data_IF_178168238115
#
_entry.id   IF_178168238115
#
_cell.length_a   1.000
_cell.length_b   1.000
_cell.length_c   1.000
_cell.angle_alpha   90.00
_cell.angle_beta   90.00
_cell.angle_gamma   90.00
#
_symmetry.space_group_name_H-M   'P 1'
#
loop_
_entity.id
_entity.type
_entity.pdbx_description
1 polymer ?
#
# COMPACT_ATOMS: atom_id res chain seq x y z
N UNK A 1 16.82 -42.53 -2.16
CA UNK A 1 18.00 -41.49 -2.56
C UNK A 1 17.69 -40.41 -3.51
N UNK A 2 16.65 -40.42 -4.49
CA UNK A 2 16.43 -39.68 -5.30
C UNK A 2 15.43 -38.88 -4.73
N UNK A 3 14.23 -39.12 -3.87
CA UNK A 3 13.59 -38.08 -3.05
C UNK A 3 14.22 -36.66 -2.60
N UNK A 4 15.23 -36.77 -1.96
CA UNK A 4 16.19 -35.86 -1.59
C UNK A 4 16.97 -35.18 -2.36
N UNK A 5 17.53 -35.45 -3.55
CA UNK A 5 18.12 -34.12 -4.13
C UNK A 5 16.90 -33.44 -5.12
N UNK A 6 16.10 -34.38 -5.71
CA UNK A 6 14.54 -33.36 -6.17
C UNK A 6 14.83 -32.47 -4.96
N UNK A 7 14.05 -32.20 -4.26
CA UNK A 7 13.68 -31.48 -2.93
C UNK A 7 15.10 -30.71 -2.74
N UNK A 8 16.13 -30.85 -2.48
CA UNK A 8 17.32 -29.44 -2.74
C UNK A 8 17.42 -28.62 -3.98
N UNK A 9 17.08 -29.37 -5.21
CA UNK A 9 16.92 -28.53 -6.58
C UNK A 9 15.79 -27.58 -6.70
N UNK A 10 14.75 -28.39 -5.91
CA UNK A 10 13.50 -27.24 -6.26
C UNK A 10 13.68 -26.05 -5.16
N UNK A 11 14.38 -26.34 -3.75
CA UNK A 11 14.38 -24.96 -2.78
C UNK A 11 15.74 -24.14 -3.49
N UNK A 12 16.45 -24.45 -4.43
CA UNK A 12 17.58 -24.02 -5.04
C UNK A 12 17.16 -23.12 -5.94
N UNK A 13 16.01 -23.56 -6.55
CA UNK A 13 15.38 -22.75 -7.83
C UNK A 13 14.27 -21.98 -7.26
N UNK A 14 13.47 -22.32 -6.49
CA UNK A 14 12.99 -21.32 -5.67
C UNK A 14 13.66 -19.96 -5.10
N UNK A 15 14.77 -20.54 -4.57
CA UNK A 15 15.30 -19.56 -4.04
C UNK A 15 16.24 -18.31 -4.97
N UNK A 16 16.48 -19.04 -6.41
CA UNK A 16 17.11 -18.47 -7.30
C UNK A 16 15.70 -17.45 -7.79
N UNK A 17 14.71 -18.14 -8.16
CA UNK A 17 13.47 -17.02 -8.65
C UNK A 17 13.29 -15.91 -7.57
N UNK A 18 13.38 -16.44 -6.13
CA UNK A 18 12.74 -15.38 -5.41
C UNK A 18 13.77 -13.92 -5.59
N UNK A 19 14.51 -14.24 -5.81
CA UNK A 19 15.56 -13.38 -5.50
C UNK A 19 16.00 -12.58 -6.48
N UNK A 20 15.92 -13.29 -8.04
CA UNK A 20 15.79 -12.56 -9.46
C UNK A 20 14.08 -11.70 -9.46
N UNK A 21 13.30 -12.26 -8.65
CA UNK A 21 12.02 -11.34 -8.81
C UNK A 21 12.45 -10.27 -7.81
N UNK A 22 12.50 -10.19 -6.75
CA UNK A 22 13.41 -9.24 -5.86
C UNK A 22 14.29 -8.03 -6.56
N UNK A 23 15.21 -8.34 -7.14
CA UNK A 23 15.85 -7.60 -8.06
C UNK A 23 15.03 -6.92 -8.63
N UNK A 24 13.96 -7.23 -9.65
CA UNK A 24 13.21 -6.48 -10.75
C UNK A 24 12.41 -5.80 -10.38
N UNK A 25 11.93 -6.36 -8.91
CA UNK A 25 10.65 -5.59 -8.11
C UNK A 25 11.41 -4.56 -7.94
N UNK A 26 12.42 -4.33 -7.19
CA UNK A 26 13.14 -2.88 -6.30
C UNK A 26 13.55 -2.64 -7.44
N UNK A 27 14.30 -2.38 -8.72
CA UNK A 27 14.74 -1.93 -10.22
C UNK A 27 13.04 -0.99 -10.21
N UNK A 28 12.28 -1.96 -10.87
CA UNK A 28 11.87 -1.04 -11.47
C UNK A 28 10.35 -0.31 -10.56
N UNK A 29 10.30 -1.13 -9.31
CA UNK A 29 9.36 -0.31 -8.56
C UNK A 29 9.83 0.93 -7.53
N UNK A 30 10.93 0.83 -7.60
CA UNK A 30 12.27 2.25 -6.77
C UNK A 30 12.26 3.28 -8.16
N UNK A 31 12.44 3.11 -8.72
CA UNK A 31 12.34 4.22 -10.16
C UNK A 31 10.86 4.80 -10.58
N UNK A 32 9.89 3.73 -10.44
CA UNK A 32 8.77 3.85 -10.81
C UNK A 32 7.85 5.03 -9.48
N UNK A 33 8.20 4.46 -8.29
CA UNK A 33 7.91 5.45 -7.53
C UNK A 33 8.41 6.79 -6.98
N UNK A 34 9.76 6.71 -7.31
CA UNK A 34 10.93 8.10 -7.56
C UNK A 34 9.92 8.91 -8.47
N UNK A 35 9.85 8.35 -9.91
CA UNK A 35 9.05 8.98 -10.42
C UNK A 35 7.64 10.06 -10.76
N UNK A 36 6.86 8.95 -9.55
CA UNK A 36 5.37 9.51 -8.91
C UNK A 36 5.90 10.50 -7.82
N UNK A 37 6.64 10.54 -7.17
CA UNK A 37 6.95 11.52 -6.00
C UNK A 37 7.34 12.88 -7.10
N UNK A 38 8.25 12.94 -7.96
CA UNK A 38 9.03 13.99 -8.42
C UNK A 38 7.67 14.39 -9.39
N UNK A 39 6.89 13.85 -9.58
CA UNK A 39 5.74 14.03 -11.03
C UNK A 39 4.67 14.73 -10.11
N UNK A 40 4.59 14.20 -8.60
CA UNK A 40 3.50 14.79 -7.61
C UNK A 40 3.86 16.18 -7.08
N UNK A 41 5.31 15.99 -6.99
CA UNK A 41 5.64 17.12 -5.71
C UNK A 41 5.96 18.30 -6.98
N UNK A 42 6.43 18.00 -8.11
CA UNK A 42 6.63 19.01 -8.67
C UNK A 42 5.68 19.98 -9.97
N UNK A 43 4.77 19.32 -9.96
CA UNK A 43 3.77 19.92 -11.13
C UNK A 43 2.84 21.15 -10.38
N UNK A 44 3.11 22.24 -10.27
CA UNK A 44 2.05 23.00 -9.95
C UNK A 44 0.38 22.58 -9.70
N UNK A 45 0.15 21.91 -10.80
CA UNK A 45 -1.77 21.20 -10.68
C UNK A 45 -1.73 20.17 -9.67
N UNK A 46 -0.92 19.68 -9.14
CA UNK A 46 -0.78 18.48 -8.75
C UNK A 46 -0.67 18.65 -6.84
N UNK A 47 0.33 20.08 -6.70
CA UNK A 47 0.77 20.35 -5.60
C UNK A 47 -0.13 20.84 -4.28
N UNK A 48 -1.39 20.96 -4.46
CA UNK A 48 -2.33 20.96 -3.42
C UNK A 48 -4.13 20.16 -3.74
N UNK A 49 -3.49 19.21 -4.85
CA UNK A 49 -4.47 17.74 -4.86
C UNK A 49 -4.19 16.77 -3.75
N UNK A 50 -5.27 16.25 -3.09
CA UNK A 50 -5.18 15.59 -2.49
C UNK A 50 -5.08 13.93 -2.37
N UNK A 51 -5.51 13.66 -4.00
CA UNK A 51 -5.26 12.55 -4.50
C UNK A 51 -3.43 11.86 -4.66
N UNK A 52 -2.74 13.08 -5.26
CA UNK A 52 -1.58 13.42 -5.04
C UNK A 52 -1.09 13.59 -3.92
N UNK A 53 -1.65 14.00 -2.49
CA UNK A 53 -0.78 13.97 -1.42
C UNK A 53 -0.90 12.29 -1.33
N UNK A 54 -2.41 11.20 -1.27
CA UNK A 54 -2.00 9.83 -1.10
C UNK A 54 -0.99 9.36 -1.76
N UNK A 55 -1.09 9.43 -3.43
CA UNK A 55 -0.14 8.75 -4.22
C UNK A 55 1.59 9.51 -3.71
N UNK A 56 1.41 10.29 -3.29
CA UNK A 56 3.18 10.64 -2.79
C UNK A 56 2.96 9.74 -1.78
N UNK A 57 2.53 9.33 -0.54
CA UNK A 57 2.54 8.78 0.44
C UNK A 57 2.49 7.46 0.51
N UNK A 58 2.11 6.80 -0.69
CA UNK A 58 1.92 5.30 -0.72
C UNK A 58 3.55 5.33 -1.65
N UNK A 59 3.76 6.33 -2.43
CA UNK A 59 4.84 6.05 -3.15
C UNK A 59 6.47 5.91 -2.34
N UNK A 60 6.20 6.91 -0.91
CA UNK A 60 7.25 6.79 -0.07
C UNK A 60 6.97 5.76 0.41
N UNK A 61 6.20 4.81 1.00
CA UNK A 61 5.90 3.42 1.90
C UNK A 61 6.16 2.66 1.40
N UNK A 62 6.05 2.36 -0.23
CA UNK A 62 6.45 0.97 -1.28
C UNK A 62 8.27 1.49 -1.52
N UNK A 63 8.56 2.62 -1.62
CA UNK A 63 10.13 2.77 -1.67
C UNK A 63 10.86 2.45 -0.71
N UNK A 64 9.90 2.27 0.85
CA UNK A 64 10.47 1.83 2.02
C UNK A 64 10.31 0.58 2.37
N UNK A 65 9.43 0.10 1.51
CA UNK A 65 8.91 -1.91 2.01
C UNK A 65 10.16 -1.76 0.78
N UNK A 66 10.47 -1.74 -0.56
CA UNK A 66 11.12 -1.79 -1.58
C UNK A 66 12.64 -2.35 -1.37
N UNK A 67 13.37 -0.73 -0.51
CA UNK A 67 14.43 -0.70 0.00
C UNK A 67 15.17 -2.02 1.44
N UNK A 68 13.29 -2.24 2.08
CA UNK A 68 14.00 -2.72 3.24
C UNK A 68 13.95 -4.55 2.71
N UNK A 69 12.96 -4.71 1.65
CA UNK A 69 12.79 -5.74 1.23
C UNK A 69 14.39 -6.41 0.72
N UNK A 70 14.65 -5.72 -0.14
CA UNK A 70 16.13 -5.87 -0.96
C UNK A 70 17.37 -6.14 0.40
N UNK A 71 17.25 -4.85 0.92
CA UNK A 71 18.72 -5.40 2.17
C UNK A 71 18.41 -6.66 2.51
N UNK A 72 17.11 -7.41 2.85
CA UNK A 72 16.78 -8.39 3.62
C UNK A 72 17.79 -9.48 2.19
N UNK A 73 17.39 -9.38 1.23
CA UNK A 73 18.03 -10.21 0.26
C UNK A 73 19.70 -10.29 0.10
N UNK A 74 20.34 -8.91 -0.44
CA UNK A 74 21.32 -8.55 -0.09
C UNK A 74 22.30 -8.99 1.25
N UNK A 75 21.76 -8.85 2.15
CA UNK A 75 22.62 -8.92 3.28
C UNK A 75 22.60 -11.00 3.52
N UNK A 76 21.22 -11.54 3.18
CA UNK A 76 21.45 -13.20 3.57
C UNK A 76 22.74 -13.63 1.88
N UNK A 77 23.09 -13.10 1.19
CA UNK A 77 23.52 -13.63 0.23
C UNK A 77 25.35 -12.71 0.44
N UNK A 78 25.97 -11.90 1.26
CA UNK A 78 27.13 -11.59 1.60
C UNK A 78 26.86 -12.36 2.99
N UNK A 79 26.78 -13.04 3.65
CA UNK A 79 26.32 -13.41 4.87
C UNK A 79 27.05 -14.96 4.36
N UNK A 80 27.44 -15.60 3.00
CA UNK A 80 27.30 -16.97 2.89
C UNK A 80 26.15 -17.64 3.04
N UNK A 81 24.86 -17.35 2.65
CA UNK A 81 23.72 -18.06 3.33
C UNK A 81 23.21 -18.02 4.78
N UNK A 82 23.97 -17.31 5.76
CA UNK A 82 23.53 -17.17 7.27
C UNK A 82 21.89 -16.17 6.94
N UNK A 83 21.62 -16.78 7.42
CA UNK A 83 19.87 -15.90 7.96
C UNK A 83 20.73 -15.32 8.85
N UNK A 84 20.69 -13.80 8.53
CA UNK A 84 20.98 -12.47 10.04
C UNK A 84 19.48 -13.20 11.21
N UNK A 85 18.28 -13.52 10.39
CA UNK A 85 16.79 -13.73 11.69
C UNK A 85 17.51 -14.86 12.67
N UNK A 86 18.67 -15.88 12.50
CA UNK A 86 18.89 -16.76 13.40
C UNK A 86 20.39 -16.21 14.22
N UNK A 87 21.09 -15.35 13.99
CA UNK A 87 21.63 -14.86 15.01
C UNK A 87 21.52 -13.36 15.85
N UNK A 88 20.34 -12.76 15.35
CA UNK A 88 19.53 -11.24 16.57
C UNK A 88 18.15 -11.46 16.40
N UNK A 89 18.17 -11.62 18.01
CA UNK A 89 16.80 -11.64 18.04
C UNK A 89 16.41 -9.88 17.37
N UNK A 90 16.80 -8.51 17.48
CA UNK A 90 16.74 -7.64 17.26
C UNK A 90 16.38 -7.59 15.38
N UNK A 91 17.05 -7.94 15.25
CA UNK A 91 16.80 -7.68 13.76
C UNK A 91 15.83 -9.26 13.30
N UNK A 92 15.69 -10.20 13.87
CA UNK A 92 14.36 -11.33 13.77
C UNK A 92 13.30 -10.35 13.92
N UNK A 93 12.87 -9.56 14.96
CA UNK A 93 11.94 -8.73 15.58
C UNK A 93 11.73 -7.69 14.13
N UNK A 94 12.97 -6.30 13.68
CA UNK A 94 12.65 -5.49 13.01
C UNK A 94 12.06 -6.05 11.45
N UNK A 95 12.93 -7.30 11.13
CA UNK A 95 12.10 -8.19 9.68
C UNK A 95 11.04 -8.10 9.75
N UNK A 96 10.55 -8.64 11.29
CA UNK A 96 8.92 -9.26 10.59
C UNK A 96 7.99 -7.64 11.17
N UNK A 97 8.28 -6.99 11.89
CA UNK A 97 7.66 -5.48 12.18
C UNK A 97 7.31 -4.79 10.93
N UNK A 98 8.59 -4.25 10.58
CA UNK A 98 8.41 -2.94 9.54
C UNK A 98 7.65 -3.69 7.66
N UNK A 99 7.54 -5.33 7.28
CA UNK A 99 7.18 -5.26 6.27
C UNK A 99 5.24 -5.45 7.00
N UNK A 100 4.79 -5.84 8.16
CA UNK A 100 3.68 -5.94 8.46
C UNK A 100 3.15 -4.07 8.84
N UNK A 101 3.61 -3.53 9.28
CA UNK A 101 3.64 -2.00 9.32
C UNK A 101 3.11 -1.37 7.59
N UNK A 102 4.15 -1.51 6.76
CA UNK A 102 4.37 -1.37 5.58
C UNK A 102 3.34 -1.61 4.71
N UNK A 103 2.68 -2.87 4.68
CA UNK A 103 1.44 -3.32 4.40
C UNK A 103 0.57 -2.86 5.03
N UNK A 104 -0.15 -2.78 6.29
CA UNK A 104 -1.17 -2.22 6.60
C UNK A 104 -1.38 -0.51 6.17
N UNK A 105 0.11 0.32 6.29
CA UNK A 105 -0.07 1.61 6.00
C UNK A 105 -0.37 1.47 4.46
N UNK A 106 -0.11 1.08 3.19
CA UNK A 106 -0.43 0.95 1.94
C UNK A 106 -1.75 0.71 1.94
N UNK A 107 -2.35 -0.58 2.52
CA UNK A 107 -3.91 -1.17 2.83
C UNK A 107 -4.90 0.08 3.27
N UNK A 108 -3.89 0.76 3.88
CA UNK A 108 -5.00 1.67 5.02
C UNK A 108 -4.95 3.14 3.88
N UNK A 109 -4.20 3.66 3.19
CA UNK A 109 -4.06 4.38 1.96
C UNK A 109 -4.64 4.63 1.28
N UNK A 110 -4.88 3.26 0.15
CA UNK A 110 -5.76 3.25 -0.40
C UNK A 110 -6.99 3.02 -0.41
N UNK A 111 -7.63 2.56 0.91
CA UNK A 111 -8.60 2.87 1.23
C UNK A 111 -9.31 4.45 1.60
N UNK A 112 -8.41 5.04 2.46
CA UNK A 112 -8.30 6.81 2.40
C UNK A 112 -8.29 7.70 1.12
N UNK A 113 -7.59 7.05 -0.02
CA UNK A 113 -7.32 7.51 -1.53
C UNK A 113 -9.26 7.19 -1.85
N UNK A 114 -9.86 6.37 -1.43
CA UNK A 114 -10.91 5.71 -2.39
C UNK A 114 -11.89 6.55 -1.52
N UNK A 115 -12.17 6.64 -0.23
CA UNK A 115 -13.16 7.03 0.59
C UNK A 115 -13.00 8.64 0.01
N UNK A 116 -11.87 9.20 0.00
CA UNK A 116 -11.81 10.86 -0.38
C UNK A 116 -11.87 11.23 -2.08
N UNK A 117 -11.89 10.26 -2.41
CA UNK A 117 -12.10 10.23 -4.13
C UNK A 117 -14.07 10.41 -4.13
N UNK A 118 -14.51 9.14 -3.35
CA UNK A 118 -16.08 9.34 -3.40
C UNK A 118 -16.78 10.41 -2.81
N UNK A 119 -15.82 10.95 -1.41
CA UNK A 119 -16.61 12.56 -0.69
C UNK A 119 -16.28 13.24 -1.69
N UNK A 120 -14.98 13.43 -2.59
CA UNK A 120 -14.82 14.72 -3.17
C UNK A 120 -16.07 14.86 -4.43
N UNK A 121 -16.43 13.71 -4.85
CA UNK A 121 -17.33 13.66 -6.29
C UNK A 121 -18.46 13.70 -5.37
N UNK A 122 -18.74 13.67 -4.21
CA UNK A 122 -20.50 13.97 -3.73
C UNK A 122 -21.19 14.94 -4.45
N UNK A 123 -22.44 14.54 -4.55
CA UNK A 123 -23.28 15.80 -4.73
C UNK A 123 -23.33 16.87 -3.70
N UNK A 124 -24.06 16.58 -2.26
CA UNK A 124 -23.70 17.56 -1.26
C UNK A 124 -22.84 18.06 -0.66
N UNK A 125 -22.21 19.79 -1.16
CA UNK A 125 -21.09 20.30 -0.62
C UNK A 125 -20.63 19.63 1.06
N UNK A 126 -21.54 20.22 1.64
CA UNK A 126 -20.88 19.29 3.05
C UNK A 126 -20.23 17.98 3.29
N UNK A 127 -20.60 17.28 2.22
CA UNK A 127 -19.47 16.06 2.25
C UNK A 127 -18.60 16.16 1.57
N UNK A 128 -18.63 17.21 0.35
CA UNK A 128 -17.58 16.97 -0.26
C UNK A 128 -16.17 17.86 0.69
N UNK A 129 -16.88 19.16 2.02
CA UNK A 129 -15.92 19.64 2.42
C UNK A 129 -15.16 18.72 3.80
N UNK A 130 -15.43 17.75 3.96
CA UNK A 130 -14.47 16.43 4.56
C UNK A 130 -13.86 16.10 3.65
N UNK A 131 -13.83 16.32 2.56
CA UNK A 131 -12.37 15.76 1.45
C UNK A 131 -11.81 17.14 1.46
N UNK A 132 -10.79 17.45 2.59
CA UNK A 132 -9.63 17.87 2.89
C UNK A 132 -8.20 17.64 2.72
N UNK A 133 -7.20 18.84 2.16
CA UNK A 133 -6.07 18.17 2.20
C UNK A 133 -5.52 17.64 4.07
N UNK A 134 -6.01 18.84 4.58
CA UNK A 134 -5.59 18.64 6.52
C UNK A 134 -6.29 17.58 6.49
N UNK A 135 -7.45 17.17 6.70
CA UNK A 135 -7.91 15.96 7.16
C UNK A 135 -7.16 14.80 6.33
N UNK A 136 -7.08 14.64 4.73
CA UNK A 136 -6.05 14.05 4.73
C UNK A 136 -4.42 13.49 5.58
N UNK A 137 -4.05 14.42 5.81
CA UNK A 137 -2.49 14.39 6.81
C UNK A 137 -2.83 13.79 7.80
N UNK A 138 -4.31 14.20 8.93
CA UNK A 138 -4.17 13.90 9.79
C UNK A 138 -4.81 12.42 10.00
N UNK A 139 -5.53 11.32 8.72
CA UNK A 139 -5.70 10.28 8.40
C UNK A 139 -4.79 9.45 8.51
N UNK A 140 -3.48 9.90 7.50
CA UNK A 140 -2.26 8.59 7.16
C UNK A 140 -1.39 9.10 8.75
N UNK A 141 -1.12 10.29 9.09
CA UNK A 141 -0.28 10.41 10.72
C UNK A 141 -1.14 9.79 11.77
N UNK A 142 -2.69 9.39 11.98
CA UNK A 142 -3.34 8.79 12.63
C UNK A 142 -2.85 7.19 11.90
N UNK A 143 -3.27 6.84 11.34
CA UNK A 143 -3.21 5.36 10.59
C UNK A 143 -1.59 5.04 10.92
N UNK A 144 -0.62 6.06 10.73
CA UNK A 144 0.79 4.85 11.35
C UNK A 144 0.91 4.99 12.39
N UNK A 145 0.27 6.01 13.52
CA UNK A 145 0.59 5.39 15.02
C UNK A 145 -0.34 4.49 14.75
N UNK A 146 -0.97 4.09 14.53
CA UNK A 146 -2.32 2.97 14.61
C UNK A 146 -1.59 1.24 14.21
N UNK A 147 -1.16 2.17 13.24
CA UNK A 147 -0.47 0.27 12.68
C UNK A 147 1.16 0.26 13.07
N UNK A 148 1.48 1.15 13.44
CA UNK A 148 2.91 0.99 14.61
C UNK A 148 2.34 0.52 16.06
N UNK A 149 1.55 0.42 16.45
CA UNK A 149 0.87 -0.09 18.08
C UNK A 149 0.12 -1.78 17.61
N UNK A 150 -0.63 -1.59 16.48
CA UNK A 150 -0.77 -3.15 15.68
C UNK A 150 0.45 -4.15 15.59
N UNK A 151 1.38 -3.80 15.53
CA UNK A 151 2.47 -4.57 15.02
C UNK A 151 3.25 -4.82 16.84
N UNK A 152 3.05 -4.76 17.38
CA UNK A 152 3.88 -4.39 18.55
C UNK A 152 3.70 -6.07 19.53
N UNK A 153 2.44 -6.68 18.79
CA UNK A 153 2.37 -7.82 19.90
C UNK A 153 3.19 -8.51 18.77
N UNK A 154 3.74 -8.46 17.46
CA UNK A 154 4.36 -9.27 16.68
C UNK A 154 6.20 -9.04 17.44
N UNK A 155 6.13 -7.95 17.65
CA UNK A 155 7.72 -8.00 18.54
C UNK A 155 7.84 -8.36 19.47
N UNK A 156 6.77 -8.45 20.88
CA UNK A 156 6.78 -8.71 22.01
C UNK A 156 7.01 -10.70 21.73
N UNK A 157 6.07 -11.20 20.93
CA UNK A 157 5.87 -12.39 20.92
C UNK A 157 7.11 -13.21 19.80
N UNK A 158 7.93 -12.52 19.13
CA UNK A 158 9.12 -13.39 18.55
C UNK A 158 10.42 -13.85 19.05
N UNK A 159 10.33 -14.39 18.55
CA UNK A 159 11.71 -15.48 19.55
C UNK A 159 12.12 -16.19 18.09
N UNK A 160 13.75 -16.39 18.76
CA UNK A 160 14.54 -17.28 17.81
C UNK A 160 14.45 -18.75 18.24
N UNK A 161 14.78 -19.83 17.75
CA UNK A 161 14.30 -20.83 17.60
C UNK A 161 15.19 -21.84 16.98
N UNK A 162 15.86 -22.75 17.23
CA UNK A 162 17.30 -23.43 17.13
C UNK A 162 17.01 -24.42 15.69
N UNK A 163 15.68 -25.05 15.62
CA UNK A 163 14.95 -25.20 15.01
C UNK A 163 14.41 -24.96 13.33
N UNK A 164 13.91 -23.60 14.01
CA UNK A 164 12.92 -23.42 12.86
C UNK A 164 13.14 -21.27 12.75
N UNK A 165 14.28 -21.09 13.23
CA UNK A 165 14.52 -19.73 13.25
C UNK A 165 13.86 -19.07 14.16
N UNK A 166 13.60 -17.65 13.03
CA UNK A 166 12.48 -16.79 14.06
C UNK A 166 11.20 -16.87 13.77
N UNK A 167 10.35 -17.59 14.95
CA UNK A 167 8.99 -17.83 15.09
C UNK A 167 8.54 -17.04 15.94
N UNK A 168 6.87 -17.09 15.76
CA UNK A 168 5.85 -16.23 16.44
C UNK A 168 5.73 -17.82 17.99
N UNK A 169 5.87 -16.92 19.12
CA UNK A 169 5.92 -18.23 20.55
C UNK A 169 4.36 -18.33 20.56
N UNK A 170 3.26 -17.41 20.61
CA UNK A 170 2.31 -17.28 20.70
C UNK A 170 0.70 -17.80 20.20
N UNK A 171 0.45 -19.04 20.14
CA UNK A 171 -0.38 -19.69 20.14
C UNK A 171 -1.66 -19.27 19.21
N UNK A 172 -1.78 -17.97 20.03
CA UNK A 172 -2.87 -16.82 19.81
C UNK A 172 -2.90 -16.01 18.50
N UNK A 173 -1.70 -15.67 18.67
CA UNK A 173 -1.00 -14.54 17.92
C UNK A 173 -0.60 -15.34 16.49
N UNK A 174 -0.63 -17.01 16.47
CA UNK A 174 -0.52 -17.41 15.08
C UNK A 174 -1.78 -17.56 14.67
N UNK A 175 -3.09 -17.95 15.29
CA UNK A 175 -4.22 -17.80 14.92
C UNK A 175 -4.56 -16.75 14.10
N UNK A 176 -4.19 -15.61 15.36
CA UNK A 176 -5.00 -14.38 14.87
C UNK A 176 -3.88 -13.72 13.78
N UNK A 177 -2.75 -14.49 13.10
CA UNK A 177 -2.31 -14.22 11.79
C UNK A 177 -2.44 -14.47 10.63
N UNK A 178 -2.94 -16.25 10.60
CA UNK A 178 -3.40 -17.29 9.91
C UNK A 178 -4.86 -17.00 9.11
N UNK A 179 -5.92 -16.83 10.36
CA UNK A 179 -7.03 -16.55 10.43
C UNK A 179 -7.96 -15.29 10.27
N UNK A 180 -7.23 -13.69 11.16
CA UNK A 180 -7.66 -12.94 10.70
C UNK A 180 -6.24 -11.57 10.45
N UNK A 181 -5.61 -11.47 10.36
CA UNK A 181 -4.42 -10.53 9.82
C UNK A 181 -4.42 -10.72 8.65
N UNK A 182 -3.99 -11.80 7.68
CA UNK A 182 -3.51 -12.29 6.22
C UNK A 182 -4.59 -11.85 5.72
N UNK A 183 -5.86 -13.13 5.80
CA UNK A 183 -7.19 -13.13 4.92
C UNK A 183 -7.65 -11.94 5.08
N UNK A 184 -8.23 -11.36 6.15
CA UNK A 184 -9.34 -10.29 6.31
C UNK A 184 -9.02 -8.97 5.85
N UNK A 185 -7.84 -8.50 7.33
CA UNK A 185 -7.76 -7.60 7.63
C UNK A 185 -6.30 -7.14 5.98
N UNK A 186 -5.24 -7.74 6.15
CA UNK A 186 -4.47 -6.97 5.16
C UNK A 186 -4.72 -7.57 3.54
N UNK A 187 -5.92 -8.69 3.33
CA UNK A 187 -6.56 -9.21 2.34
C UNK A 187 -8.17 -8.39 1.78
N UNK A 188 -9.14 -9.09 2.51
CA UNK A 188 -10.33 -8.86 2.20
C UNK A 188 -10.98 -7.19 2.68
N UNK A 189 -10.68 -6.59 3.64
CA UNK A 189 -10.91 -5.53 4.09
C UNK A 189 -10.67 -4.44 2.90
N UNK A 190 -9.74 -4.43 3.11
CA UNK A 190 -8.79 -3.27 1.85
C UNK A 190 -9.67 -3.16 0.59
N UNK A 191 -9.45 -4.11 -0.21
CA UNK A 191 -10.55 -4.61 -1.37
C UNK A 191 -11.92 -4.18 -1.19
N UNK A 192 -12.60 -4.90 -0.02
CA UNK A 192 -13.92 -4.48 -0.32
C UNK A 192 -14.40 -2.84 -0.20
N UNK A 193 -13.22 -1.97 1.09
CA UNK A 193 -13.71 -0.99 1.31
C UNK A 193 -13.16 0.11 -0.19
N UNK A 194 -11.78 -0.25 -0.79
CA UNK A 194 -11.53 0.66 -1.60
C UNK A 194 -12.61 0.39 -2.69
N UNK A 195 -12.97 -0.92 -3.31
CA UNK A 195 -13.75 -1.02 -4.27
C UNK A 195 -15.30 -0.68 -4.17
N UNK A 196 -15.92 -0.71 -3.10
CA UNK A 196 -17.38 -0.38 -2.54
C UNK A 196 -16.86 1.58 -2.99
N UNK A 197 -16.03 2.29 -2.17
CA UNK A 197 -16.11 3.27 -2.16
C UNK A 197 -16.03 4.08 -4.11
N UNK A 198 -14.41 2.98 -4.86
CA UNK A 198 -14.28 3.36 -5.60
C UNK A 198 -15.75 3.30 -6.89
N UNK A 199 -16.56 2.26 -6.97
CA UNK A 199 -17.92 2.36 -7.55
C UNK A 199 -18.72 3.54 -7.22
N UNK A 200 -18.50 4.00 -6.04
CA UNK A 200 -19.60 4.75 -5.34
C UNK A 200 -19.20 6.38 -6.02
N UNK A 201 -17.95 6.10 -6.07
CA UNK A 201 -17.11 7.41 -6.37
C UNK A 201 -17.25 7.62 -8.26
N UNK A 202 -17.26 6.27 -9.13
CA UNK A 202 -17.85 6.17 -10.19
C UNK A 202 -19.03 6.47 -10.38
N UNK A 203 -20.33 6.38 -9.68
CA UNK A 203 -21.36 6.76 -9.65
C UNK A 203 -21.45 7.97 -9.64
N UNK A 204 -21.08 8.78 -8.77
CA UNK A 204 -21.19 10.28 -8.96
C UNK A 204 -20.45 10.92 -10.04
N UNK A 205 -19.36 10.43 -10.53
CA UNK A 205 -18.59 11.39 -11.43
C UNK A 205 -19.51 10.86 -12.71
N UNK A 206 -20.09 9.79 -13.21
CA UNK A 206 -20.96 9.58 -14.12
C UNK A 206 -22.33 10.64 -14.33
N UNK A 207 -23.05 10.70 -13.02
CA UNK A 207 -23.93 11.41 -13.19
C UNK A 207 -23.47 12.99 -12.76
N UNK A 208 -22.29 13.78 -13.09
CA UNK A 208 -21.87 14.84 -12.76
C UNK A 208 -21.81 15.27 -14.12
N UNK A 209 -21.23 14.10 -14.80
CA UNK A 209 -20.80 14.25 -16.10
C UNK A 209 -22.28 13.94 -17.16
N UNK A 210 -23.05 13.49 -16.57
CA UNK A 210 -24.05 13.43 -17.51
C UNK A 210 -25.35 14.74 -16.89
N UNK A 211 -24.52 15.34 -16.33
CA UNK A 211 -25.54 17.00 -15.74
C UNK A 211 -25.38 17.71 -16.78
N UNK A 212 -23.63 18.05 -16.65
CA UNK A 212 -22.73 18.76 -17.42
C UNK A 212 -22.74 18.99 -19.31
N UNK A 213 -22.89 17.65 -19.77
CA UNK A 213 -23.11 18.13 -20.75
C UNK A 213 -24.31 18.53 -21.93
N UNK A 214 -25.32 18.54 -21.23
CA UNK A 214 -26.62 19.04 -21.82
C UNK A 214 -26.58 20.77 -21.24
N UNK A 215 -26.10 21.19 -20.14
CA UNK A 215 -25.77 22.45 -19.67
C UNK A 215 -24.86 23.43 -20.41
N UNK A 216 -23.42 22.78 -21.28
CA UNK A 216 -22.56 22.92 -21.81
C UNK A 216 -22.98 23.03 -22.93
N UNK A 217 -24.18 22.02 -23.96
CA UNK A 217 -24.55 22.04 -25.38
C UNK A 217 -25.48 23.36 -25.15
N UNK A 218 -26.77 23.18 -24.24
CA UNK A 218 -27.17 24.67 -24.16
C UNK A 218 -26.49 26.25 -23.88
N UNK A 219 -25.39 25.99 -23.55
CA UNK A 219 -25.01 27.29 -23.84
C UNK A 219 -23.98 27.56 -24.97
N UNK A 220 -23.87 26.54 -25.81
CA UNK A 220 -23.33 26.62 -26.90
C UNK A 220 -24.74 26.46 -28.03
N UNK A 221 -25.52 26.26 -28.04
CA UNK A 221 -26.68 26.57 -29.06
C UNK A 221 -27.10 28.26 -28.57
N UNK A 222 -27.39 28.77 -27.04
CA UNK A 222 -27.30 30.11 -26.93
C UNK A 222 -26.38 30.99 -27.58
N UNK A 223 -25.00 31.17 -27.35
CA UNK A 223 -24.04 31.13 -28.42
C UNK A 223 -24.62 31.49 -30.02
N UNK A 224 -24.67 30.69 -30.43
CA UNK A 224 -25.01 30.38 -31.71
C UNK A 224 -25.57 31.36 -31.82
N UNK A 225 -26.68 30.99 -31.27
CA UNK A 225 -28.72 31.74 -31.72
C UNK A 225 -28.18 33.72 -31.49
N UNK A 226 -27.01 34.04 -31.06
CA UNK A 226 -26.67 35.12 -30.43
C UNK A 226 -25.61 35.92 -31.18
N UNK A 227 -25.12 34.89 -32.37
CA UNK A 227 -24.17 35.32 -33.43
C UNK A 227 -24.97 35.70 -34.87
N UNK A 228 -26.63 35.18 -35.24
CA UNK A 228 -26.94 35.32 -35.87
C UNK A 228 -27.98 36.32 -36.43
N UNK A 229 -28.00 37.23 -34.67
CA UNK A 229 -28.80 38.53 -34.78
C UNK A 229 -27.71 39.65 -34.47
#
# INVERSE_FOLDING_TARGET
MSNSSYVSTLILNAQLFSSYFTYTEFAIGFIGNIFNILVFTNTKIFYHNRCAFYLVAESIFDIAQLTQNFANTIWTLFLNGTDPQTVSLTWCKLRSIFPQWYRLMLSAIVCFAAIDQFLSTHHRPYLRQLSSLTIARYQVYFATGFCLLHTIPAAVFLQISPIFGCIVSSSGLINYYSYAFYPLINGLFPICVSSLFSILAYRNVRHIVRRQIPINRRRLDQQLTAMIF
#
